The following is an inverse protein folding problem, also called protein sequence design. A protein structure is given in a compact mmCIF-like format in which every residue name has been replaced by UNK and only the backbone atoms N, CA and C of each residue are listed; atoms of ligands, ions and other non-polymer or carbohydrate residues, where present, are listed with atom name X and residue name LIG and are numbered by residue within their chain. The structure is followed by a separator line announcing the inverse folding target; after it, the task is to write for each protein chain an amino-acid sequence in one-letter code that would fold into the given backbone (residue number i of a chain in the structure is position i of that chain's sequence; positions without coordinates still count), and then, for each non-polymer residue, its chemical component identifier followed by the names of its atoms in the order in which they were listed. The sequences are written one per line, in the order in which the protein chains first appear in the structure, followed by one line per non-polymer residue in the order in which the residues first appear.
data_IF_504049049050
#
_entry.id   IF_504049049050
#
_cell.length_a   1.000
_cell.length_b   1.000
_cell.length_c   1.000
_cell.angle_alpha   90.00
_cell.angle_beta   90.00
_cell.angle_gamma   90.00
#
_symmetry.space_group_name_H-M   'P 1'
#
loop_
_entity.id
_entity.type
_entity.pdbx_description
1 polymer ?
#
# COMPACT_ATOMS: atom_id res chain seq x y z
N UNK A 1 -30.18 -3.76 -27.42
CA UNK A 1 -28.96 -2.63 -26.59
C UNK A 1 -27.76 -3.23 -26.80
N UNK A 2 -27.04 -2.79 -27.98
CA UNK A 2 -25.07 -3.78 -28.07
C UNK A 2 -24.46 -3.09 -26.88
N UNK A 3 -24.41 -3.39 -25.73
CA UNK A 3 -22.86 -2.80 -24.60
C UNK A 3 -21.80 -2.75 -25.33
N UNK A 4 -21.60 -2.33 -26.00
CA UNK A 4 -20.07 -1.44 -26.84
C UNK A 4 -19.14 -2.08 -25.64
N UNK A 5 -18.49 -3.04 -25.65
CA UNK A 5 -18.01 -4.04 -24.58
C UNK A 5 -16.06 -3.39 -25.14
N UNK A 6 -15.78 -2.69 -24.17
CA UNK A 6 -14.58 -1.58 -24.33
C UNK A 6 -13.16 -2.95 -23.87
N UNK A 7 -12.62 -3.20 -24.92
CA UNK A 7 -11.68 -3.70 -24.10
C UNK A 7 -10.43 -2.81 -24.08
N UNK A 8 -10.74 -1.23 -23.52
CA UNK A 8 -9.51 -0.48 -23.73
C UNK A 8 -8.83 -0.24 -22.38
N UNK A 9 -8.27 -0.14 -21.15
CA UNK A 9 -8.03 0.25 -20.22
C UNK A 9 -8.55 1.45 -20.25
N UNK A 10 -9.18 1.86 -19.17
CA UNK A 10 -9.25 3.19 -18.48
C UNK A 10 -8.70 3.41 -17.09
N UNK A 11 -7.59 4.25 -17.35
CA UNK A 11 -6.82 4.72 -16.44
C UNK A 11 -7.68 5.33 -14.84
N UNK A 12 -9.03 5.52 -15.00
CA UNK A 12 -9.55 6.40 -14.03
C UNK A 12 -9.91 5.10 -13.11
N UNK A 13 -9.96 4.06 -13.80
CA UNK A 13 -10.61 2.89 -12.63
C UNK A 13 -9.79 3.12 -11.73
N UNK A 14 -8.29 3.27 -11.48
CA UNK A 14 -7.40 3.16 -10.56
C UNK A 14 -7.92 4.26 -8.97
N UNK A 15 -8.25 5.19 -9.82
CA UNK A 15 -8.37 6.63 -8.84
C UNK A 15 -10.12 6.19 -8.47
N UNK A 16 -11.04 6.16 -8.99
CA UNK A 16 -12.79 5.26 -8.76
C UNK A 16 -12.43 4.02 -8.44
N UNK A 17 -13.50 3.57 -7.34
CA UNK A 17 -13.99 2.29 -7.19
C UNK A 17 -14.81 1.99 -8.40
N UNK A 18 -15.05 0.76 -8.55
CA UNK A 18 -16.37 0.18 -9.48
C UNK A 18 -17.08 -0.39 -8.76
N UNK A 19 -18.76 -0.43 -9.10
CA UNK A 19 -19.75 -1.04 -8.23
C UNK A 19 -19.75 -2.73 -9.42
N UNK A 20 -20.57 -3.21 -8.78
CA UNK A 20 -20.48 -4.57 -9.39
C UNK A 20 -21.11 -4.86 -10.82
N UNK A 21 -21.44 -3.98 -10.75
CA UNK A 21 -22.39 -3.86 -12.56
C UNK A 21 -20.92 -3.00 -13.36
N UNK A 22 -20.37 -3.11 -13.03
CA UNK A 22 -18.99 -2.42 -13.96
C UNK A 22 -19.16 -0.58 -14.06
N UNK A 23 -20.06 0.00 -13.52
CA UNK A 23 -19.71 1.62 -13.43
C UNK A 23 -19.02 1.74 -12.39
N UNK A 24 -18.33 3.29 -12.71
CA UNK A 24 -17.52 3.88 -12.19
C UNK A 24 -18.13 5.16 -10.98
N UNK A 25 -17.95 4.70 -9.58
CA UNK A 25 -18.53 5.61 -8.61
C UNK A 25 -17.52 7.05 -8.96
N UNK A 26 -18.56 8.14 -8.93
CA UNK A 26 -17.53 9.43 -9.29
C UNK A 26 -17.56 9.70 -10.59
N UNK A 27 -17.90 9.00 -11.17
CA UNK A 27 -17.67 9.43 -12.84
C UNK A 27 -18.92 8.85 -13.64
N UNK A 28 -18.95 9.75 -15.00
CA UNK A 28 -20.65 9.46 -15.83
C UNK A 28 -21.72 9.89 -14.99
N UNK A 29 -22.52 9.10 -15.14
CA UNK A 29 -23.94 8.97 -14.72
C UNK A 29 -24.02 8.85 -13.06
N UNK A 30 -23.05 8.24 -12.37
CA UNK A 30 -22.77 8.03 -10.90
C UNK A 30 -22.12 9.25 -10.15
N UNK A 31 -21.82 10.20 -11.06
CA UNK A 31 -20.95 11.18 -10.53
C UNK A 31 -21.42 11.93 -9.19
N UNK A 32 -22.67 11.97 -8.78
CA UNK A 32 -23.15 12.49 -7.60
C UNK A 32 -23.10 10.97 -6.16
N UNK A 33 -22.10 10.07 -6.77
CA UNK A 33 -22.22 8.54 -6.04
C UNK A 33 -21.11 8.12 -6.38
N UNK A 34 -19.71 9.32 -5.26
CA UNK A 34 -18.64 8.81 -5.22
C UNK A 34 -17.91 7.42 -4.54
N UNK A 35 -19.01 7.12 -3.55
CA UNK A 35 -18.60 5.66 -2.79
C UNK A 35 -18.96 4.40 -3.14
N UNK A 36 -18.12 3.50 -3.10
CA UNK A 36 -18.80 2.07 -3.43
C UNK A 36 -18.53 1.36 -1.62
N UNK A 37 -19.99 1.06 -2.00
CA UNK A 37 -20.58 0.01 -0.37
C UNK A 37 -20.86 -0.76 -0.59
N UNK A 38 -20.24 -2.00 0.40
CA UNK A 38 -19.97 -3.62 -0.02
C UNK A 38 -20.83 -4.02 0.72
N UNK A 39 -22.18 -4.81 0.45
CA UNK A 39 -23.42 -5.10 1.33
C UNK A 39 -23.40 -6.34 2.50
N UNK A 40 -22.19 -6.55 2.40
CA UNK A 40 -21.51 -7.78 3.42
C UNK A 40 -20.06 -7.69 3.43
N UNK A 41 -19.32 -6.95 4.82
CA UNK A 41 -17.84 -7.25 4.84
C UNK A 41 -17.95 -8.60 5.18
N UNK A 42 -18.71 -9.48 6.17
CA UNK A 42 -18.29 -11.24 6.70
C UNK A 42 -17.71 -11.73 5.57
N UNK A 43 -18.64 -11.47 4.35
CA UNK A 43 -17.89 -12.56 3.17
C UNK A 43 -16.65 -12.26 2.94
N UNK A 44 -16.27 -10.75 2.76
CA UNK A 44 -14.93 -10.40 2.27
C UNK A 44 -14.00 -10.73 3.87
N UNK A 45 -14.14 -11.01 5.22
CA UNK A 45 -13.38 -11.04 6.13
C UNK A 45 -13.17 -12.78 5.89
N UNK A 46 -14.46 -13.19 5.73
CA UNK A 46 -14.25 -14.79 5.58
C UNK A 46 -13.17 -15.47 4.27
N UNK A 47 -13.05 -14.45 2.94
CA UNK A 47 -12.31 -15.24 2.17
C UNK A 47 -10.40 -14.49 2.33
N UNK A 48 -10.94 -13.64 3.54
CA UNK A 48 -8.87 -13.78 3.70
C UNK A 48 -8.95 -14.63 4.90
N UNK A 49 -9.72 -15.58 5.09
CA UNK A 49 -9.07 -16.49 5.93
C UNK A 49 -8.44 -17.91 5.73
N UNK A 50 -7.74 -17.81 4.31
CA UNK A 50 -7.40 -18.34 2.79
C UNK A 50 -6.09 -18.28 3.10
N UNK A 51 -5.10 -19.62 3.77
CA UNK A 51 -3.53 -18.85 4.23
C UNK A 51 -2.91 -18.56 3.06
N UNK A 52 -2.17 -17.35 3.02
CA UNK A 52 -1.36 -16.80 1.80
C UNK A 52 -0.59 -17.23 0.80
N UNK A 53 -0.14 -19.11 1.05
CA UNK A 53 0.25 -19.88 -0.21
C UNK A 53 -0.52 -19.81 -0.78
N UNK A 54 -2.06 -20.09 -0.51
CA UNK A 54 -2.97 -20.30 -1.87
C UNK A 54 -3.67 -19.29 -2.43
N UNK A 55 -3.06 -18.24 -2.18
CA UNK A 55 -3.72 -16.73 -2.77
C UNK A 55 -2.91 -17.12 -4.26
N UNK A 56 -1.63 -17.87 -4.53
CA UNK A 56 -0.80 -18.35 -5.71
C UNK A 56 -0.81 -16.82 -6.31
N UNK A 57 -0.58 -15.76 -5.81
CA UNK A 57 -0.29 -14.07 -6.49
C UNK A 57 -2.07 -13.45 -7.01
N UNK A 58 -2.76 -14.13 -6.64
CA UNK A 58 -4.20 -13.64 -6.98
C UNK A 58 -4.44 -12.25 -6.18
N UNK A 59 -5.17 -11.10 -6.90
CA UNK A 59 -5.66 -10.02 -6.52
C UNK A 59 -6.57 -10.56 -5.51
N UNK A 60 -7.04 -9.65 -3.90
CA UNK A 60 -7.60 -9.71 -3.15
C UNK A 60 -9.08 -9.51 -3.58
N UNK A 61 -10.24 -10.36 -3.66
CA UNK A 61 -11.29 -10.06 -4.36
C UNK A 61 -12.61 -9.76 -2.78
N UNK A 62 -13.17 -8.71 -2.37
CA UNK A 62 -14.77 -9.60 -1.45
C UNK A 62 -15.67 -9.70 -2.62
N UNK A 63 -15.88 -11.37 -1.91
CA UNK A 63 -16.97 -11.91 -2.49
C UNK A 63 -18.52 -11.09 -2.03
N UNK A 64 -18.47 -10.19 -2.56
CA UNK A 64 -19.78 -9.39 -1.95
C UNK A 64 -20.16 -8.13 -2.74
N UNK A 65 -21.89 -7.77 -2.98
CA UNK A 65 -22.20 -6.93 -4.21
C UNK A 65 -21.39 -5.73 -3.64
N UNK A 66 -20.86 -4.57 -4.54
CA UNK A 66 -21.00 -3.34 -4.36
C UNK A 66 -21.29 -2.29 -5.58
N UNK A 67 -21.99 -1.16 -4.72
CA UNK A 67 -23.14 -0.15 -5.19
C UNK A 67 -22.03 1.24 -4.96
N UNK A 68 -22.71 2.28 -5.68
CA UNK A 68 -22.35 3.62 -5.50
C UNK A 68 -23.48 4.29 -4.90
N UNK A 69 -22.30 4.73 -4.00
CA UNK A 69 -23.45 5.97 -2.62
C UNK A 69 -22.93 7.14 -2.63
N UNK A 70 -23.99 8.30 -2.48
CA UNK A 70 -23.33 9.74 -2.33
C UNK A 70 -22.79 9.83 -0.90
N UNK A 71 -23.48 9.04 0.11
CA UNK A 71 -22.37 8.84 1.51
C UNK A 71 -22.00 7.98 2.09
N UNK A 72 -21.09 7.73 2.98
CA UNK A 72 -21.21 6.49 3.55
C UNK A 72 -21.79 6.43 4.89
N UNK A 73 -22.36 5.88 5.26
CA UNK A 73 -23.27 5.47 6.51
C UNK A 73 -22.85 5.55 7.65
N UNK A 74 -22.81 6.85 8.50
CA UNK A 74 -22.57 7.26 9.75
C UNK A 74 -23.48 6.40 10.72
N UNK A 75 -24.38 5.27 10.85
CA UNK A 75 -25.07 5.03 11.73
C UNK A 75 -24.75 3.31 11.50
N UNK A 76 -24.55 2.22 12.42
CA UNK A 76 -24.60 1.03 12.06
C UNK A 76 -26.54 0.51 12.58
N UNK A 77 -27.42 0.01 11.24
CA UNK A 77 -28.50 -0.31 11.08
C UNK A 77 -28.39 -1.95 11.18
N UNK A 78 -29.01 -2.52 12.37
CA UNK A 78 -29.10 -4.05 11.29
C UNK A 78 -30.73 -4.52 11.00
N UNK A 79 -30.91 -4.82 9.94
CA UNK A 79 -32.26 -5.63 9.41
C UNK A 79 -32.36 -6.36 10.44
N UNK A 80 -33.77 -5.75 11.37
CA UNK A 80 -34.64 -7.04 12.60
C UNK A 80 -35.80 -7.28 11.25
N UNK A 81 -36.03 -8.40 11.06
CA UNK A 81 -37.25 -8.81 10.93
C UNK A 81 -38.07 -8.18 11.47
N UNK A 82 -39.32 -7.69 10.85
CA UNK A 82 -40.34 -6.97 11.45
C UNK A 82 -39.94 -5.39 11.19
N UNK A 83 -39.13 -4.43 11.59
CA UNK A 83 -38.73 -2.62 11.61
C UNK A 83 -38.53 -2.44 10.46
N UNK A 84 -39.42 -1.92 9.14
CA UNK A 84 -39.42 -1.69 7.74
C UNK A 84 -38.81 -0.31 7.48
N UNK A 85 -38.84 0.48 8.71
CA UNK A 85 -38.40 2.41 7.87
C UNK A 85 -37.06 2.60 8.24
N UNK A 86 -36.06 1.40 7.54
CA UNK A 86 -34.31 2.49 8.06
C UNK A 86 -34.18 2.58 6.33
N UNK A 87 -33.11 3.42 6.66
CA UNK A 87 -32.82 3.99 5.40
C UNK A 87 -31.73 2.84 4.38
N UNK A 88 -32.89 2.26 3.37
CA UNK A 88 -31.85 1.21 2.59
C UNK A 88 -30.52 1.35 1.53
N UNK A 89 -29.59 0.40 2.02
CA UNK A 89 -28.52 0.41 0.71
C UNK A 89 -28.85 -0.59 -0.07
N UNK A 90 -29.62 -0.44 -1.08
CA UNK A 90 -30.07 -1.40 -2.98
C UNK A 90 -28.95 -0.93 -4.10
N UNK A 91 -29.67 -2.18 -4.87
CA UNK A 91 -28.70 -2.07 -6.46
C UNK A 91 -30.21 -1.33 -7.15
N UNK A 92 -29.21 -0.65 -8.44
CA UNK A 92 -30.09 0.17 -8.83
C UNK A 92 -31.33 0.16 -9.13
N UNK A 93 -31.95 -1.56 -9.78
CA UNK A 93 -33.07 -1.84 -10.33
C UNK A 93 -33.99 -1.84 -9.08
N UNK A 94 -33.91 -1.34 -8.07
CA UNK A 94 -34.92 -0.98 -6.58
C UNK A 94 -35.25 -0.22 -6.74
N UNK A 95 -36.92 0.35 -6.59
CA UNK A 95 -37.60 1.56 -6.38
C UNK A 95 -38.24 1.32 -5.06
N UNK A 96 -38.00 3.18 -4.35
CA UNK A 96 -38.20 3.21 -3.30
C UNK A 96 -40.27 2.85 -3.13
N UNK A 97 -41.11 2.39 -3.97
CA UNK A 97 -42.38 1.93 -4.02
C UNK A 97 -42.09 0.43 -3.59
N UNK A 98 -40.65 -0.51 -3.53
CA UNK A 98 -41.00 -1.66 -3.36
C UNK A 98 -40.87 -2.13 -1.72
N UNK A 99 -41.97 -2.12 -1.35
CA UNK A 99 -41.91 -2.61 0.14
C UNK A 99 -41.99 -4.05 0.14
N UNK A 100 -41.51 -5.38 -0.52
CA UNK A 100 -40.99 -6.80 0.31
C UNK A 100 -39.75 -6.58 0.33
N UNK A 101 -39.22 -6.21 1.64
CA UNK A 101 -37.81 -6.16 1.96
C UNK A 101 -37.32 -7.32 2.30
N UNK A 102 -38.07 -8.17 2.92
CA UNK A 102 -37.51 -9.39 3.12
C UNK A 102 -37.19 -9.94 2.05
N UNK A 103 -38.08 -10.37 0.90
CA UNK A 103 -37.70 -10.78 -0.40
C UNK A 103 -36.59 -9.79 -1.20
N UNK A 104 -36.63 -8.94 -1.22
CA UNK A 104 -35.51 -7.56 -1.70
C UNK A 104 -34.44 -7.83 -0.75
N UNK A 105 -33.89 -8.29 0.36
CA UNK A 105 -32.38 -9.12 1.23
C UNK A 105 -32.57 -10.14 0.98
N UNK A 106 -33.44 -11.29 0.56
CA UNK A 106 -33.31 -12.40 0.48
C UNK A 106 -33.03 -12.75 -0.83
N UNK A 107 -33.12 -11.71 -1.99
CA UNK A 107 -32.57 -11.41 -3.47
C UNK A 107 -31.52 -11.29 -3.46
N UNK A 108 -30.74 -10.39 -2.38
CA UNK A 108 -29.26 -9.97 -2.32
C UNK A 108 -29.60 -8.57 -3.74
N UNK A 109 -30.79 -8.39 -3.64
CA UNK A 109 -30.59 -7.05 -3.98
C UNK A 109 -30.38 -5.94 -2.88
N UNK A 110 -30.85 -6.12 -1.83
CA UNK A 110 -30.24 -4.90 -0.63
C UNK A 110 -29.20 -5.57 0.46
N UNK A 111 -28.79 -4.77 0.91
CA UNK A 111 -27.67 -5.42 2.14
C UNK A 111 -28.77 -5.56 3.07
N UNK A 112 -27.78 -6.37 3.65
CA UNK A 112 -28.82 -7.26 5.23
C UNK A 112 -28.57 -6.64 6.46
N UNK A 113 -27.53 -5.45 6.29
CA UNK A 113 -27.23 -4.49 7.38
C UNK A 113 -26.34 -3.77 7.06
N UNK A 114 -26.47 -2.29 7.33
CA UNK A 114 -25.01 -0.92 7.26
C UNK A 114 -24.68 -1.27 8.38
N UNK A 115 -23.22 -1.09 8.71
CA UNK A 115 -22.22 -0.46 9.48
C UNK A 115 -21.77 0.92 9.42
N UNK A 116 -21.64 1.35 10.39
CA UNK A 116 -21.04 2.59 10.43
C UNK A 116 -19.63 2.83 9.78
N UNK A 117 -19.39 3.58 8.85
CA UNK A 117 -18.22 3.51 7.88
C UNK A 117 -17.80 5.08 7.69
N UNK A 118 -16.31 4.99 7.16
CA UNK A 118 -15.81 6.08 6.91
C UNK A 118 -15.26 6.13 5.69
N UNK A 119 -15.32 6.95 4.46
CA UNK A 119 -14.87 6.92 3.44
C UNK A 119 -13.12 6.94 3.38
N UNK A 120 -12.49 5.69 2.78
CA UNK A 120 -11.23 5.45 2.23
C UNK A 120 -11.12 5.42 1.33
N UNK A 121 -10.06 6.01 -0.20
CA UNK A 121 -10.34 5.58 -1.72
C UNK A 121 -11.77 5.25 -2.17
N UNK A 122 -12.63 6.44 -1.48
CA UNK A 122 -13.67 6.23 -2.72
C UNK A 122 -14.58 4.73 -1.71
N UNK A 123 -14.53 4.14 -1.25
CA UNK A 123 -14.80 2.71 -0.10
C UNK A 123 -15.19 3.41 0.86
N UNK A 124 -16.79 2.60 1.44
CA UNK A 124 -17.02 2.94 2.69
C UNK A 124 -15.93 1.64 3.67
N UNK A 125 -15.58 1.95 4.20
CA UNK A 125 -14.77 1.03 5.25
C UNK A 125 -15.04 1.49 6.59
N UNK A 126 -15.22 0.09 7.52
CA UNK A 126 -16.43 -0.05 8.83
C UNK A 126 -15.42 0.99 9.41
N UNK A 127 -15.71 1.22 10.62
CA UNK A 127 -15.13 2.90 11.40
C UNK A 127 -14.23 1.93 12.40
N UNK A 128 -14.79 0.92 12.93
CA UNK A 128 -14.15 -0.08 13.97
C UNK A 128 -13.92 -1.49 13.51
N UNK A 129 -13.02 -1.21 12.49
CA UNK A 129 -12.31 -3.24 11.94
C UNK A 129 -12.25 -3.94 12.76
N UNK A 130 -11.34 -3.57 13.91
CA UNK A 130 -10.96 -4.21 15.28
C UNK A 130 -11.64 -4.72 16.20
N UNK A 131 -12.95 -4.30 16.05
CA UNK A 131 -14.36 -4.25 16.39
C UNK A 131 -15.32 -4.57 15.88
N UNK A 132 -14.87 -5.14 14.88
CA UNK A 132 -16.09 -5.60 13.85
C UNK A 132 -16.62 -7.24 14.38
N UNK A 133 -15.08 -8.20 14.51
CA UNK A 133 -15.87 -9.33 15.06
C UNK A 133 -16.80 -9.08 16.59
N UNK A 134 -16.53 -8.09 17.24
CA UNK A 134 -17.04 -8.24 18.59
C UNK A 134 -18.32 -7.54 18.40
N UNK A 135 -18.31 -6.70 17.57
CA UNK A 135 -19.69 -5.70 16.89
C UNK A 135 -21.21 -6.38 16.22
N UNK A 136 -20.14 -7.12 15.34
CA UNK A 136 -21.11 -8.00 15.00
C UNK A 136 -21.60 -9.61 16.10
N UNK A 137 -20.91 -9.60 16.84
CA UNK A 137 -21.22 -10.92 17.80
C UNK A 137 -21.81 -10.19 19.12
N UNK A 138 -21.72 -9.04 19.67
CA UNK A 138 -22.04 -8.32 20.09
C UNK A 138 -23.65 -7.89 19.42
N UNK A 139 -24.44 -7.95 19.58
CA UNK A 139 -26.17 -7.48 19.21
C UNK A 139 -26.03 -6.67 20.48
N UNK A 140 -26.30 -4.73 20.93
CA UNK A 140 -26.41 -4.08 21.44
C UNK A 140 -28.00 -4.04 22.23
N UNK A 141 -27.79 -5.50 23.17
CA UNK A 141 -28.84 -5.52 24.39
C UNK A 141 -28.12 -6.20 25.09
N UNK A 142 -27.58 -5.57 26.00
CA UNK A 142 -26.56 -6.15 27.12
C UNK A 142 -27.03 -7.27 27.87
N UNK A 143 -27.54 -8.43 27.31
CA UNK A 143 -27.98 -9.60 27.89
C UNK A 143 -27.28 -10.65 27.55
N UNK A 144 -25.78 -11.46 28.01
CA UNK A 144 -25.51 -12.09 27.90
C UNK A 144 -26.38 -13.48 27.30
N UNK A 145 -26.45 -13.77 26.36
CA UNK A 145 -27.44 -15.60 25.72
C UNK A 145 -27.03 -15.33 24.37
N UNK A 146 -25.87 -15.95 23.48
CA UNK A 146 -26.18 -16.43 22.16
C UNK A 146 -26.78 -15.58 21.12
N UNK A 147 -26.82 -14.06 20.96
CA UNK A 147 -27.35 -13.94 19.92
C UNK A 147 -25.93 -14.39 18.50
N UNK A 148 -25.81 -15.63 17.90
CA UNK A 148 -25.43 -15.74 16.96
C UNK A 148 -25.89 -15.13 15.74
N UNK A 149 -25.22 -14.33 15.85
CA UNK A 149 -25.15 -13.55 14.11
C UNK A 149 -25.02 -14.53 13.28
N UNK A 150 -25.95 -14.68 12.16
CA UNK A 150 -26.20 -15.34 10.88
C UNK A 150 -25.66 -14.30 9.49
N UNK A 151 -24.40 -15.16 8.91
CA UNK A 151 -24.36 -14.57 7.54
C UNK A 151 -25.61 -14.95 7.01
N UNK A 152 -25.48 -13.73 5.78
CA UNK A 152 -26.40 -13.76 4.66
C UNK A 152 -26.89 -15.25 4.18
N UNK A 153 -26.23 -16.19 4.58
CA UNK A 153 -26.18 -17.41 3.85
C UNK A 153 -26.57 -18.30 5.74
N UNK A 154 -27.21 -17.56 6.53
CA UNK A 154 -28.17 -18.44 7.53
C UNK A 154 -27.57 -19.19 8.65
N UNK A 155 -25.73 -19.24 8.31
CA UNK A 155 -24.61 -19.76 9.37
C UNK A 155 -24.40 -18.73 10.31
N UNK A 156 -23.98 -19.95 11.42
CA UNK A 156 -23.82 -19.07 12.66
C UNK A 156 -22.23 -18.48 12.95
N UNK A 157 -21.74 -17.05 12.89
CA UNK A 157 -20.70 -17.05 12.73
C UNK A 157 -19.63 -17.55 14.20
N UNK A 158 -18.45 -17.77 14.00
CA UNK A 158 -17.51 -18.79 14.66
C UNK A 158 -16.23 -17.33 15.04
N UNK A 159 -16.18 -17.17 16.26
CA UNK A 159 -15.88 -15.67 16.44
C UNK A 159 -13.76 -15.91 15.73
N UNK A 160 -13.22 -16.88 16.21
CA UNK A 160 -11.74 -17.33 16.25
C UNK A 160 -11.57 -17.09 14.90
N UNK A 161 -12.04 -17.69 13.80
CA UNK A 161 -11.78 -17.57 12.61
C UNK A 161 -12.05 -16.21 12.13
N UNK A 162 -13.05 -15.50 12.32
CA UNK A 162 -13.40 -14.10 11.86
C UNK A 162 -12.02 -12.89 12.44
N UNK A 163 -11.75 -13.29 13.78
CA UNK A 163 -10.57 -12.50 14.27
C UNK A 163 -9.48 -12.32 13.85
N UNK A 164 -9.23 -13.77 12.92
CA UNK A 164 -7.70 -13.77 11.92
C UNK A 164 -7.60 -13.10 10.81
N UNK A 165 -8.80 -13.04 10.13
CA UNK A 165 -9.37 -12.17 9.02
C UNK A 165 -9.33 -10.91 9.00
N UNK A 166 -9.89 -10.20 10.25
CA UNK A 166 -9.94 -8.98 10.95
C UNK A 166 -8.49 -8.47 10.49
N UNK A 167 -7.48 -9.45 11.32
CA UNK A 167 -6.18 -8.22 11.71
C UNK A 167 -5.22 -8.64 10.34
N UNK A 168 -5.50 -9.41 9.29
CA UNK A 168 -5.01 -9.35 7.95
C UNK A 168 -6.07 -7.92 7.26
N UNK A 169 -6.85 -7.67 7.43
CA UNK A 169 -7.64 -6.72 6.58
C UNK A 169 -7.11 -5.22 6.87
N UNK A 170 -7.15 -5.36 8.57
CA UNK A 170 -6.37 -4.47 9.25
C UNK A 170 -4.84 -3.59 8.76
N UNK A 171 -3.93 -5.08 8.31
CA UNK A 171 -2.79 -4.64 7.98
C UNK A 171 -2.86 -4.10 6.68
N UNK A 172 -3.80 -4.79 6.00
CA UNK A 172 -3.96 -4.34 3.86
C UNK A 172 -4.63 -3.10 4.62
N UNK A 173 -5.35 -2.72 5.11
CA UNK A 173 -5.72 -1.23 5.28
C UNK A 173 -4.93 0.07 5.54
N UNK A 174 -4.31 -0.33 6.68
CA UNK A 174 -3.20 0.15 6.93
C UNK A 174 -1.92 0.82 5.86
N UNK A 175 -1.49 -0.73 4.98
CA UNK A 175 -0.63 -0.16 4.03
C UNK A 175 -0.59 0.36 3.29
N UNK A 176 -2.58 0.41 2.59
CA UNK A 176 -3.13 1.35 1.50
C UNK A 176 -2.70 2.60 1.98
N UNK A 177 -3.44 3.22 3.09
CA UNK A 177 -3.37 4.32 4.20
C UNK A 177 -1.96 4.80 3.87
N UNK A 178 -0.91 4.34 4.04
CA UNK A 178 0.06 4.62 4.06
C UNK A 178 1.03 4.83 2.98
N UNK A 179 0.48 4.68 1.93
CA UNK A 179 0.93 4.50 0.34
C UNK A 179 0.13 6.15 -0.55
N UNK A 180 -0.65 6.19 0.19
CA UNK A 180 -1.49 7.06 -0.08
C UNK A 180 -1.47 8.47 0.45
N UNK A 181 -1.07 8.62 1.94
CA UNK A 181 0.03 9.31 2.58
C UNK A 181 1.02 9.82 1.48
N UNK A 182 2.15 8.97 0.98
CA UNK A 182 3.06 9.32 0.37
C UNK A 182 2.72 9.83 -0.82
N UNK A 183 1.69 9.43 -1.50
CA UNK A 183 1.60 9.98 -2.88
C UNK A 183 0.45 11.78 -2.65
N UNK A 184 0.02 11.96 -1.72
CA UNK A 184 -0.61 13.53 -1.09
C UNK A 184 0.72 14.21 -0.77
N UNK A 185 1.50 14.02 -0.21
CA UNK A 185 3.20 14.42 0.32
C UNK A 185 3.90 14.81 -1.23
N UNK A 186 3.61 14.28 -1.98
CA UNK A 186 4.66 14.33 -2.90
C UNK A 186 3.78 14.98 -3.97
N UNK A 187 2.49 14.74 -3.95
CA UNK A 187 1.42 15.78 -5.22
C UNK A 187 1.25 17.38 -4.52
N UNK A 188 1.54 17.58 -2.80
CA UNK A 188 1.90 18.85 -2.87
C UNK A 188 3.30 19.26 -2.86
N UNK A 189 3.82 18.26 -2.42
CA UNK A 189 5.38 18.83 -2.43
C UNK A 189 6.14 19.51 -3.87
N UNK A 190 5.58 18.29 -4.94
CA UNK A 190 6.26 18.70 -6.03
C UNK A 190 6.98 20.15 -6.54
N UNK A 191 6.28 21.03 -6.27
CA UNK A 191 6.84 22.68 -6.85
C UNK A 191 8.50 22.57 -5.59
N UNK A 192 8.52 21.98 -4.53
CA UNK A 192 9.50 22.25 -3.60
C UNK A 192 10.51 20.98 -4.30
N UNK A 193 10.56 20.07 -4.57
CA UNK A 193 11.46 19.18 -5.16
C UNK A 193 11.71 19.57 -6.82
N UNK A 194 11.23 20.36 -7.00
CA UNK A 194 11.46 21.12 -8.46
C UNK A 194 11.98 22.16 -8.39
N UNK A 195 12.11 23.25 -7.39
CA UNK A 195 12.78 24.00 -6.73
C UNK A 195 14.33 23.30 -6.15
N UNK A 196 14.77 22.77 -5.82
CA UNK A 196 15.68 21.63 -4.60
C UNK A 196 16.70 20.88 -5.77
N UNK A 197 16.15 20.60 -6.82
CA UNK A 197 16.45 20.13 -7.97
C UNK A 197 17.21 21.58 -8.98
N UNK A 198 16.60 22.40 -9.06
CA UNK A 198 16.94 23.48 -9.91
C UNK A 198 18.30 24.22 -8.93
N UNK A 199 18.06 24.26 -7.36
CA UNK A 199 19.10 24.64 -6.81
C UNK A 199 20.40 23.99 -6.71
N UNK A 200 20.24 22.36 -6.57
CA UNK A 200 21.21 21.72 -7.06
C UNK A 200 21.80 21.37 -8.36
N UNK A 201 21.39 22.18 -9.23
CA UNK A 201 21.84 21.93 -10.66
C UNK A 201 22.84 23.47 -10.43
N UNK A 202 22.11 24.56 -10.05
CA UNK A 202 23.11 25.51 -9.60
C UNK A 202 24.34 25.40 -8.79
N UNK A 203 24.05 24.93 -8.23
CA UNK A 203 25.14 24.53 -6.52
C UNK A 203 26.41 23.52 -7.60
N UNK A 204 25.81 22.29 -8.21
CA UNK A 204 26.64 21.83 -9.39
C UNK A 204 27.30 22.57 -10.40
N UNK A 205 26.61 23.72 -10.85
CA UNK A 205 27.45 24.44 -11.99
C UNK A 205 28.53 25.15 -11.12
N UNK A 206 28.51 26.03 -9.96
CA UNK A 206 28.98 26.31 -9.30
C UNK A 206 30.00 25.89 -9.05
N UNK A 207 29.73 24.31 -8.82
CA UNK A 207 31.01 23.90 -8.14
C UNK A 207 31.72 23.48 -9.29
N UNK A 208 31.75 23.22 -10.95
CA UNK A 208 32.44 22.67 -12.07
C UNK A 208 33.38 24.19 -12.05
N UNK A 209 32.40 25.66 -12.10
CA UNK A 209 33.43 26.60 -11.50
C UNK A 209 34.45 27.14 -10.75
N UNK A 210 34.01 26.67 -9.81
CA UNK A 210 34.68 26.68 -8.57
C UNK A 210 36.12 25.71 -8.95
N UNK A 211 35.86 24.67 -9.17
CA UNK A 211 37.17 23.71 -9.79
C UNK A 211 38.03 24.53 -10.97
N UNK A 212 37.63 25.55 -11.21
CA UNK A 212 38.50 25.51 -12.42
C UNK A 212 39.58 26.47 -11.64
N UNK A 213 39.67 27.46 -10.73
CA UNK A 213 40.11 28.50 -10.26
C UNK A 213 41.10 27.45 -8.52
N UNK A 214 39.98 27.22 -8.08
CA UNK A 214 40.43 25.99 -6.92
C UNK A 214 40.86 24.82 -6.91
N UNK A 215 40.37 23.99 -7.71
CA UNK A 215 41.16 22.38 -8.11
C UNK A 215 42.45 22.06 -7.12
N UNK A 216 43.24 22.91 -7.15
CA UNK A 216 44.38 22.13 -6.00
C UNK A 216 44.41 22.38 -4.67
N UNK A 217 43.82 23.69 -4.01
CA UNK A 217 43.90 23.82 -3.12
C UNK A 217 42.34 23.08 -2.14
N UNK A 218 41.35 22.96 -3.42
CA UNK A 218 40.29 22.19 -2.79
C UNK A 218 40.11 21.00 -2.77
N UNK A 219 40.85 20.12 -3.73
CA UNK A 219 41.40 18.77 -3.27
C UNK A 219 42.44 18.36 -2.03
N UNK A 220 43.01 19.52 -1.90
CA UNK A 220 43.73 19.57 -0.87
C UNK A 220 43.12 19.49 0.49
N UNK A 221 42.21 20.45 0.61
CA UNK A 221 41.13 20.82 2.04
C UNK A 221 40.06 19.52 2.13
N UNK A 222 39.70 18.84 0.67
CA UNK A 222 39.10 17.22 1.32
C UNK A 222 39.92 16.48 1.45
N UNK A 223 41.48 15.81 1.31
CA UNK A 223 42.01 14.98 1.42
C UNK A 223 41.87 15.12 3.05
N UNK A 224 42.61 16.37 3.08
CA UNK A 224 42.83 16.82 4.72
C UNK A 224 41.51 17.16 5.43
N UNK A 225 40.64 17.22 5.50
CA UNK A 225 39.25 17.65 5.94
C UNK A 225 39.27 16.31 6.11
N UNK A 226 39.17 14.71 4.76
CA UNK A 226 38.68 13.60 5.40
C UNK A 226 39.92 12.84 6.07
N UNK A 227 41.09 13.04 6.44
CA UNK A 227 41.70 12.69 7.41
C UNK A 227 41.53 13.10 8.76
N UNK A 228 41.42 14.34 8.67
CA UNK A 228 40.74 15.26 9.86
C UNK A 228 39.84 14.39 10.82
N UNK A 229 38.35 14.66 10.13
CA UNK A 229 36.95 13.70 9.95
C UNK A 229 37.25 12.75 10.62
N UNK A 230 38.45 12.15 10.21
CA UNK A 230 37.96 10.52 10.33
C UNK A 230 38.98 10.21 11.86
N UNK A 231 39.94 10.80 11.98
CA UNK A 231 41.14 11.24 13.32
C UNK A 231 39.96 11.43 14.48
N UNK A 232 38.66 12.27 14.19
CA UNK A 232 38.36 13.54 15.13
C UNK A 232 37.19 12.33 15.71
N UNK A 233 36.65 11.48 14.41
CA UNK A 233 35.62 10.12 14.86
C UNK A 233 36.33 9.39 15.57
N UNK A 234 37.41 8.70 15.41
CA UNK A 234 38.15 7.79 15.67
C UNK A 234 39.02 8.20 17.01
N UNK A 235 38.89 9.52 17.61
CA UNK A 235 39.74 10.25 18.67
C UNK A 235 38.41 10.28 19.66
N UNK A 236 36.93 10.66 19.18
CA UNK A 236 35.48 10.45 19.75
C UNK A 236 35.22 9.35 20.05
N UNK A 237 35.51 8.57 19.41
CA UNK A 237 34.98 7.14 19.89
C UNK A 237 35.52 6.27 20.87
N UNK A 238 37.37 6.53 21.02
CA UNK A 238 37.86 5.80 22.07
C UNK A 238 38.22 7.18 23.48
N UNK A 239 37.28 8.14 23.33
CA UNK A 239 36.66 9.30 24.04
C UNK A 239 36.01 8.74 25.13
N UNK A 240 34.87 8.30 24.25
CA UNK A 240 33.97 7.76 24.71
C UNK A 240 33.72 5.91 25.23
N UNK A 241 34.95 5.30 24.53
CA UNK A 241 35.07 4.32 25.13
C UNK A 241 35.71 4.53 26.51
N UNK A 242 36.54 5.07 26.71
CA UNK A 242 36.99 5.19 27.51
C UNK A 242 36.24 5.99 29.16
N UNK A 243 35.40 6.62 29.01
CA UNK A 243 34.05 7.26 29.82
C UNK A 243 33.41 6.21 29.74
N UNK A 244 33.03 5.66 29.46
CA UNK A 244 31.70 4.33 29.18
C UNK A 244 32.53 3.43 30.22
N UNK A 245 33.94 2.90 29.98
CA UNK A 245 34.19 1.87 30.67
C UNK A 245 35.07 1.97 32.19
N UNK A 246 34.95 3.76 32.65
CA UNK A 246 35.17 4.10 33.72
C UNK A 246 34.17 4.18 34.54
N UNK A 247 32.97 4.67 33.76
CA UNK A 247 31.44 4.16 34.37
C UNK A 247 30.67 3.21 35.04
N UNK A 248 31.39 1.87 34.23
CA UNK A 248 30.45 0.91 34.22
C UNK A 248 31.21 -0.28 35.20
N UNK A 249 32.50 -0.18 35.58
CA UNK A 249 32.41 -1.15 36.90
C UNK A 249 33.54 -1.89 36.50
N UNK A 250 33.93 -2.45 34.69
CA UNK A 250 34.42 -3.68 34.72
C UNK A 250 33.39 -4.92 34.67
N UNK A 251 32.01 -4.53 34.39
CA UNK A 251 30.81 -5.52 34.17
C UNK A 251 30.89 -5.90 32.87
N UNK A 252 31.41 -6.51 32.19
CA UNK A 252 31.64 -7.13 30.61
C UNK A 252 30.34 -7.80 30.22
N UNK A 253 29.31 -7.03 30.44
CA UNK A 253 27.86 -7.62 30.09
C UNK A 253 28.11 -8.93 28.65
N UNK A 254 27.48 -9.77 29.13
CA UNK A 254 27.98 -11.46 28.59
C UNK A 254 26.75 -11.48 27.44
N UNK A 255 26.05 -10.29 27.23
CA UNK A 255 24.79 -10.83 26.71
C UNK A 255 24.36 -9.99 24.98
N UNK A 256 24.95 -10.29 24.24
CA UNK A 256 24.41 -9.43 22.91
C UNK A 256 23.29 -9.18 22.94
N UNK A 257 22.18 -8.47 23.42
CA UNK A 257 20.60 -8.54 22.66
C UNK A 257 20.55 -7.82 21.41
N UNK A 258 19.84 -8.52 19.93
CA UNK A 258 19.10 -8.07 19.24
C UNK A 258 18.03 -6.73 19.26
N UNK A 259 17.99 -5.40 20.04
CA UNK A 259 17.13 -4.81 19.98
C UNK A 259 17.51 -3.83 18.92
N UNK A 260 16.22 -3.15 18.71
CA UNK A 260 16.10 -2.35 17.34
C UNK A 260 15.97 -1.03 18.23
N UNK A 261 17.22 -0.60 19.16
CA UNK A 261 17.69 0.64 19.78
C UNK A 261 18.86 1.52 19.65
N UNK A 262 18.44 2.43 18.88
CA UNK A 262 19.88 3.05 18.88
C UNK A 262 20.39 3.35 19.77
N UNK A 263 20.08 3.81 21.10
CA UNK A 263 20.41 4.54 22.07
C UNK A 263 20.82 3.48 22.93
N UNK A 264 20.53 2.30 23.14
CA UNK A 264 21.00 0.81 23.58
C UNK A 264 22.42 0.70 23.27
N UNK A 265 22.45 0.55 21.96
CA UNK A 265 23.89 0.56 21.62
C UNK A 265 24.80 1.93 21.88
N UNK A 266 24.19 3.26 21.59
CA UNK A 266 25.14 4.08 21.94
C UNK A 266 25.92 3.91 23.90
N UNK A 267 24.66 3.46 24.64
CA UNK A 267 25.44 3.10 26.17
C UNK A 267 26.36 2.11 26.02
N UNK A 268 26.73 1.32 25.08
CA UNK A 268 27.83 0.03 25.35
C UNK A 268 28.93 0.36 25.16
N UNK A 269 30.13 0.13 25.96
CA UNK A 269 31.22 0.29 25.68
C UNK A 269 31.95 0.08 24.54
N UNK A 270 31.35 -1.49 24.09
CA UNK A 270 31.75 -2.07 23.12
C UNK A 270 31.59 -2.01 21.70
N UNK A 271 30.55 -0.84 21.70
CA UNK A 271 30.26 -0.71 20.36
C UNK A 271 30.78 0.61 19.75
N UNK A 272 31.40 1.55 20.79
CA UNK A 272 32.79 2.44 20.54
C UNK A 272 34.31 1.77 20.31
N UNK A 273 34.58 0.89 20.90
CA UNK A 273 35.81 0.09 20.75
C UNK A 273 35.65 -0.32 19.16
N UNK A 274 34.58 -0.81 18.82
CA UNK A 274 34.29 -1.53 17.34
C UNK A 274 34.23 -0.42 15.97
N UNK A 275 33.83 0.42 16.62
CA UNK A 275 33.46 1.85 16.02
C UNK A 275 35.33 2.58 15.81
N UNK A 276 35.89 2.52 16.81
CA UNK A 276 37.06 3.32 16.71
C UNK A 276 38.18 2.10 16.48
N UNK A 277 38.34 1.04 16.30
CA UNK A 277 39.03 -0.22 15.69
C UNK A 277 38.61 0.23 14.16
N UNK A 278 37.47 -0.05 13.57
CA UNK A 278 37.42 -0.13 12.38
C UNK A 278 37.46 1.38 11.59
N UNK A 279 37.61 2.51 12.45
CA UNK A 279 37.81 3.93 12.11
C UNK A 279 39.56 4.09 11.89
N UNK A 280 39.92 3.57 13.11
CA UNK A 280 41.69 3.45 13.09
C UNK A 280 42.17 2.81 11.92
N UNK A 281 41.73 1.63 11.32
CA UNK A 281 42.20 0.86 10.32
C UNK A 281 42.04 1.99 9.01
N UNK A 282 40.48 2.29 8.82
CA UNK A 282 40.78 2.78 7.77
C UNK A 282 41.44 4.17 7.27
N UNK A 283 41.41 5.03 8.52
CA UNK A 283 42.60 6.31 8.87
C UNK A 283 43.76 5.75 8.47
N UNK A 284 44.38 4.51 8.83
CA UNK A 284 45.78 4.25 8.60
C UNK A 284 45.51 4.07 7.29
N UNK A 285 44.94 3.06 6.68
CA UNK A 285 44.76 3.09 5.18
C UNK A 285 44.70 4.21 4.44
N UNK A 286 43.86 5.13 4.72
CA UNK A 286 43.86 6.45 4.05
C UNK A 286 44.93 7.24 3.86
N UNK A 287 45.64 7.48 5.12
CA UNK A 287 46.76 8.42 5.49
C UNK A 287 48.03 7.64 4.26
N UNK A 288 48.30 5.95 4.31
CA UNK A 288 49.31 5.15 3.74
C UNK A 288 49.32 5.33 1.78
N UNK A 289 47.98 5.47 1.58
CA UNK A 289 47.18 5.43 0.39
C UNK A 289 47.83 7.20 -0.14
N UNK A 290 47.50 8.01 0.74
CA UNK A 290 48.21 9.37 0.67
C UNK A 290 49.20 9.79 0.40
N UNK A 291 49.78 8.99 1.72
CA UNK A 291 51.43 9.48 1.48
C UNK A 291 52.18 8.24 0.20
N UNK A 292 51.70 7.46 -0.45
CA UNK A 292 52.33 6.74 -1.38
C UNK A 292 51.85 7.56 -3.01
N UNK A 293 50.49 8.00 -2.51
CA UNK A 293 50.19 8.36 -3.87
C UNK A 293 50.47 10.16 -4.16
N UNK A 294 51.21 10.53 -3.33
CA UNK A 294 50.91 12.24 -3.12
C UNK A 294 52.26 12.61 -4.45
N UNK A 295 52.81 11.77 -5.10
CA UNK A 295 53.53 12.27 -6.33
C UNK A 295 52.50 12.39 -7.70
N UNK A 296 51.72 10.80 -7.72
CA UNK A 296 50.63 10.81 -8.50
C UNK A 296 49.81 11.96 -8.72
N UNK A 297 49.05 12.02 -7.61
CA UNK A 297 48.36 12.92 -7.26
C UNK A 297 48.40 14.26 -7.68
N UNK A 298 49.65 14.85 -7.60
CA UNK A 298 50.36 16.09 -8.58
C UNK A 298 49.83 15.74 -9.56
N UNK A 299 50.50 14.98 -10.35
CA UNK A 299 49.95 14.84 -11.92
C UNK A 299 48.81 15.03 -12.20
N UNK A 300 48.04 13.97 -11.80
CA UNK A 300 46.19 14.15 -11.72
C UNK A 300 45.64 15.42 -11.06
N UNK A 301 45.76 16.46 -10.14
CA UNK A 301 45.43 17.45 -10.57
C UNK A 301 46.17 18.43 -11.36
N UNK A 302 47.19 18.06 -11.96
CA UNK A 302 47.33 19.02 -13.49
C UNK A 302 46.39 18.69 -14.80
N UNK A 303 46.25 17.11 -15.08
CA UNK A 303 45.23 16.87 -15.85
C UNK A 303 44.07 17.64 -15.93
N UNK A 304 43.42 17.44 -14.25
CA UNK A 304 41.89 17.82 -13.72
C UNK A 304 41.89 19.48 -14.36
N UNK A 305 42.89 19.84 -14.09
CA UNK A 305 42.78 21.23 -14.41
C UNK A 305 42.77 21.56 -15.41
N UNK A 306 43.69 20.97 -16.84
CA UNK A 306 43.48 21.59 -17.94
C UNK A 306 41.66 20.69 -18.38
N UNK A 307 41.33 19.62 -18.21
CA UNK A 307 40.21 19.50 -18.57
C UNK A 307 39.16 19.57 -17.93
N UNK A 308 39.05 20.43 -16.93
CA UNK A 308 37.88 21.47 -16.78
C UNK A 308 38.14 22.42 -16.93
N UNK A 309 39.22 23.18 -18.04
CA UNK A 309 39.35 24.44 -19.38
C UNK A 309 38.81 23.80 -20.20
N UNK A 310 39.30 22.74 -20.74
CA UNK A 310 38.70 22.04 -22.35
C UNK A 310 37.05 21.73 -22.08
N UNK A 311 36.73 21.58 -20.86
CA UNK A 311 35.05 21.25 -20.85
C UNK A 311 34.36 22.30 -20.79
N UNK A 312 35.15 23.69 -20.58
CA UNK A 312 34.57 24.90 -20.22
C UNK A 312 34.65 25.43 -22.15
N UNK A 313 35.36 25.39 -22.45
CA UNK A 313 35.50 25.51 -23.81
C UNK A 313 34.32 25.03 -25.14
N UNK A 314 33.99 23.79 -24.94
CA UNK A 314 32.87 22.68 -24.82
C UNK A 314 31.68 22.73 -24.17
N UNK A 315 31.28 24.25 -24.66
CA UNK A 315 30.32 24.05 -23.62
C UNK A 315 28.70 23.46 -23.23
N UNK A 316 28.17 22.46 -25.20
CA UNK A 316 27.59 21.56 -25.14
C UNK A 316 27.74 20.31 -24.75
N UNK A 317 29.17 19.95 -24.28
CA UNK A 317 29.32 18.80 -23.02
C UNK A 317 29.13 19.10 -21.82
N UNK A 318 28.62 20.47 -21.70
CA UNK A 318 27.85 20.55 -19.72
C UNK A 318 26.39 20.29 -20.19
N UNK A 319 25.66 20.49 -21.25
CA UNK A 319 24.31 19.98 -20.89
C UNK A 319 24.03 18.38 -21.88
N UNK A 320 24.91 18.02 -21.84
CA UNK A 320 24.93 16.60 -22.53
C UNK A 320 24.13 15.67 -21.14
N UNK A 321 24.04 15.70 -20.17
CA UNK A 321 23.57 14.88 -18.67
C UNK A 321 22.13 15.11 -18.60
N UNK A 322 21.58 16.38 -19.24
CA UNK A 322 20.14 16.50 -19.37
C UNK A 322 19.44 15.98 -20.39
N UNK A 323 20.16 15.73 -21.36
CA UNK A 323 19.39 14.93 -22.44
C UNK A 323 19.14 13.48 -22.45
N UNK A 324 20.12 12.91 -21.53
CA UNK A 324 19.61 11.39 -20.92
C UNK A 324 18.50 11.72 -19.80
N UNK A 325 18.80 12.49 -18.91
CA UNK A 325 17.76 12.59 -18.09
C UNK A 325 16.46 12.87 -18.46
N UNK A 326 15.81 13.96 -19.13
CA UNK A 326 15.00 13.66 -20.21
C UNK A 326 13.88 12.96 -20.39
N UNK A 327 15.22 11.87 -21.68
CA UNK A 327 14.94 10.43 -21.62
C UNK A 327 14.22 9.70 -20.73
N UNK A 328 15.15 9.51 -19.64
CA UNK A 328 14.94 8.37 -18.86
C UNK A 328 13.53 8.61 -18.20
N UNK A 329 13.12 10.22 -18.01
CA UNK A 329 11.66 10.53 -17.31
C UNK A 329 10.72 9.75 -18.68
N UNK A 330 11.10 10.30 -19.73
CA UNK A 330 9.94 10.01 -21.12
C UNK A 330 10.06 8.78 -20.85
N UNK A 331 10.96 7.64 -20.42
CA UNK A 331 10.61 6.47 -20.91
C UNK A 331 9.57 6.20 -19.43
N UNK A 332 9.98 6.59 -18.35
CA UNK A 332 9.22 6.32 -16.99
C UNK A 332 7.81 6.33 -16.76
N UNK A 333 7.59 7.66 -18.12
CA UNK A 333 6.22 8.15 -17.67
C UNK A 333 5.60 7.46 -19.45
N UNK A 334 6.36 7.12 -20.16
CA UNK A 334 5.49 5.89 -20.76
C UNK A 334 5.19 4.59 -20.61
N UNK A 335 5.85 3.90 -19.41
CA UNK A 335 6.41 3.09 -18.64
C UNK A 335 4.57 2.94 -18.03
N UNK A 336 4.55 3.68 -16.96
CA UNK A 336 3.71 4.24 -16.02
C UNK A 336 2.77 4.14 -16.92
N UNK A 337 2.36 4.74 -17.68
CA UNK A 337 1.05 5.32 -18.72
C UNK A 337 1.05 3.86 -19.66
N UNK A 338 1.79 2.67 -20.03
CA UNK A 338 1.57 1.37 -20.46
C UNK A 338 1.23 1.02 -18.93
N UNK A 339 1.61 0.80 -18.20
CA UNK A 339 1.57 -0.20 -16.64
C UNK A 339 0.09 0.21 -16.63
N UNK A 340 -0.63 0.99 -16.45
CA UNK A 340 -1.89 2.00 -15.97
C UNK A 340 -3.32 1.45 -16.84
N UNK A 341 -2.15 1.44 -18.14
CA UNK A 341 -3.31 0.82 -19.60
C UNK A 341 -4.25 -0.63 -19.35
N UNK A 342 -2.41 -1.61 -18.93
CA UNK A 342 -2.49 -3.00 -19.00
C UNK A 342 -3.48 -3.01 -17.63
N UNK A 343 -3.05 -2.67 -16.71
CA UNK A 343 -3.88 -2.94 -15.53
C UNK A 343 -5.22 -2.59 -15.45
N UNK A 344 -5.38 -1.99 -16.43
CA UNK A 344 -7.03 -1.37 -16.21
C UNK A 344 -7.72 -2.19 -17.64
N UNK A 345 -7.02 -2.90 -18.30
CA UNK A 345 -7.56 -3.72 -19.39
C UNK A 345 -7.76 -4.89 -18.95
N UNK A 346 -9.03 -5.18 -18.82
CA UNK A 346 -9.94 -6.66 -18.16
C UNK A 346 -11.48 -6.65 -18.57
N UNK A 347 -11.97 -7.67 -18.82
CA UNK A 347 -13.23 -7.72 -18.51
C UNK A 347 -13.87 -8.56 -17.24
N UNK A 348 -15.06 -7.87 -16.73
CA UNK A 348 -15.30 -7.79 -15.63
C UNK A 348 -15.61 -9.86 -15.65
N UNK A 349 -14.20 -10.28 -14.49
CA UNK A 349 -14.68 -12.06 -14.40
C UNK A 349 -15.72 -12.26 -13.30
N UNK A 350 -16.84 -13.05 -13.50
CA UNK A 350 -17.31 -13.88 -12.24
C UNK A 350 -17.07 -14.50 -11.83
N UNK A 351 -16.63 -15.08 -10.17
CA UNK A 351 -16.38 -16.47 -9.98
C UNK A 351 -17.27 -16.78 -9.11
N UNK A 352 -18.24 -17.84 -8.87
CA UNK A 352 -18.45 -18.91 -8.13
C UNK A 352 -18.36 -18.36 -6.72
N UNK A 353 -18.59 -17.85 -5.53
CA UNK A 353 -18.10 -17.77 -3.92
C UNK A 353 -19.71 -18.77 -3.72
N UNK A 354 -19.04 -19.88 -2.77
CA UNK A 354 -19.87 -20.42 -1.70
C UNK A 354 -19.06 -21.57 -1.03
N UNK A 355 -19.64 -21.91 0.10
CA UNK A 355 -19.05 -22.91 1.09
C UNK A 355 -18.90 -24.33 0.43
N UNK A 356 -17.87 -25.05 0.84
CA UNK A 356 -17.66 -26.29 -0.43
C UNK A 356 -18.75 -27.65 0.23
N UNK A 357 -19.28 -27.03 1.33
CA UNK A 357 -20.47 -28.32 1.82
C UNK A 357 -22.00 -27.53 0.77
N UNK A 358 -21.93 -26.43 0.10
CA UNK A 358 -23.55 -25.85 -0.59
C UNK A 358 -23.22 -26.23 -1.83
N UNK A 359 -22.02 -27.02 -2.66
CA UNK A 359 -21.68 -27.21 -4.03
C UNK A 359 -21.82 -28.81 -4.48
N UNK A 360 -23.09 -28.77 -4.56
CA UNK A 360 -22.84 -30.87 -5.06
C UNK A 360 -23.36 -31.18 -6.18
N UNK A 361 -23.26 -32.34 -7.44
CA UNK A 361 -22.47 -32.38 -8.03
C UNK A 361 -22.49 -32.08 -9.20
N UNK A 362 -22.61 -30.75 -9.83
CA UNK A 362 -22.66 -30.15 -11.24
C UNK A 362 -21.53 -29.59 -11.76
N UNK A 363 -20.38 -30.15 -11.43
CA UNK A 363 -19.27 -30.26 -11.75
C UNK A 363 -18.30 -28.12 -11.63
N UNK A 364 -19.32 -27.37 -10.67
CA UNK A 364 -19.22 -26.04 -10.41
C UNK A 364 -18.31 -26.88 -9.33
N UNK A 365 -17.07 -25.84 -9.60
CA UNK A 365 -15.87 -26.00 -8.37
C UNK A 365 -15.88 -24.25 -8.03
N UNK A 366 -15.37 -24.23 -6.66
CA UNK A 366 -15.39 -22.74 -5.99
C UNK A 366 -14.41 -21.94 -6.86
N UNK A 367 -14.91 -20.70 -6.87
CA UNK A 367 -13.54 -19.93 -8.32
C UNK A 367 -13.70 -19.96 -9.99
N UNK A 368 -14.10 -21.24 -10.04
CA UNK A 368 -14.25 -21.40 -11.36
C UNK A 368 -15.15 -19.79 -12.28
N UNK A 369 -14.44 -19.39 -13.17
CA UNK A 369 -15.67 -18.54 -14.02
C UNK A 369 -16.60 -18.64 -14.68
N UNK A 370 -17.31 -17.86 -14.43
CA UNK A 370 -19.18 -18.25 -14.97
C UNK A 370 -19.82 -16.68 -15.76
N UNK A 371 -20.64 -17.22 -16.20
CA UNK A 371 -21.51 -15.84 -16.94
C UNK A 371 -22.51 -15.29 -16.31
N UNK A 372 -22.82 -14.77 -15.34
CA UNK A 372 -23.98 -14.31 -14.90
C UNK A 372 -24.86 -14.18 -15.75
N UNK A 373 -25.10 -14.06 -17.12
CA UNK A 373 -26.52 -14.27 -18.20
C UNK A 373 -26.55 -15.10 -18.41
N UNK A 374 -26.19 -16.44 -18.30
CA UNK A 374 -26.70 -17.69 -18.84
C UNK A 374 -26.40 -18.63 -17.58
N UNK A 375 -26.86 -17.68 -15.77
CA UNK A 375 -26.86 -18.65 -14.76
C UNK A 375 -28.33 -18.91 -15.10
N UNK A 376 -28.73 -20.63 -14.78
CA UNK A 376 -30.31 -21.08 -14.83
C UNK A 376 -30.11 -21.26 -13.13
N UNK A 377 -31.63 -20.66 -13.13
CA UNK A 377 -31.65 -20.66 -11.19
C UNK A 377 -32.32 -22.37 -10.90
N UNK A 378 -32.91 -23.34 -11.97
CA UNK A 378 -33.48 -24.45 -12.32
C UNK A 378 -32.82 -25.69 -11.99
N UNK A 379 -31.36 -25.42 -12.22
CA UNK A 379 -30.08 -26.86 -11.65
C UNK A 379 -30.28 -26.92 -10.68
N UNK A 380 -31.13 -26.28 -9.40
CA UNK A 380 -31.08 -26.98 -7.95
C UNK A 380 -32.12 -27.54 -7.83
N UNK A 381 -32.13 -28.70 -6.87
CA UNK A 381 -33.30 -29.60 -6.73
C UNK A 381 -34.17 -29.00 -5.12
N UNK A 382 -35.02 -28.67 -5.31
CA UNK A 382 -35.85 -27.78 -4.27
C UNK A 382 -35.97 -28.52 -2.90
N UNK A 383 -35.19 -29.43 -2.43
CA UNK A 383 -34.82 -30.26 -1.02
C UNK A 383 -33.59 -29.59 -0.40
N UNK A 384 -32.40 -29.31 -0.55
CA UNK A 384 -31.51 -29.07 0.07
C UNK A 384 -31.20 -27.34 0.11
N UNK A 385 -31.55 -26.25 -1.17
CA UNK A 385 -31.42 -25.04 -0.83
C UNK A 385 -32.45 -24.22 -0.55
N UNK A 386 -32.51 -23.85 1.06
CA UNK A 386 -33.57 -22.83 1.55
C UNK A 386 -32.36 -21.84 1.82
N UNK A 387 -31.29 -21.89 1.46
CA UNK A 387 -30.22 -21.08 2.04
C UNK A 387 -28.84 -20.67 1.57
N UNK A 388 -28.46 -20.77 0.25
CA UNK A 388 -26.86 -20.98 -0.08
C UNK A 388 -27.13 -20.18 -2.05
N UNK A 389 -27.49 -19.01 -1.79
CA UNK A 389 -27.00 -18.25 -2.81
C UNK A 389 -25.86 -17.80 -3.15
N UNK A 390 -25.06 -18.73 -4.36
CA UNK A 390 -23.53 -18.66 -4.76
C UNK A 390 -23.57 -17.32 -5.05
N UNK A 391 -22.70 -16.67 -4.53
CA UNK A 391 -22.30 -15.16 -4.62
C UNK A 391 -21.43 -15.00 -6.11
N UNK A 392 -22.19 -14.56 -6.97
CA UNK A 392 -21.18 -14.15 -8.25
C UNK A 392 -19.82 -12.56 -8.20
N UNK A 393 -19.19 -13.16 -7.63
CA UNK A 393 -17.73 -11.94 -7.75
C UNK A 393 -17.27 -11.06 -8.62
N UNK A 394 -16.88 -9.52 -8.35
CA UNK A 394 -16.38 -9.08 -9.33
C UNK A 394 -15.11 -9.52 -9.27
N UNK A 395 -14.45 -9.64 -10.39
CA UNK A 395 -12.71 -9.33 -10.03
C UNK A 395 -12.40 -8.00 -11.24
N UNK A 396 -11.91 -7.05 -10.89
CA UNK A 396 -11.09 -6.14 -10.99
C UNK A 396 -10.62 -5.18 -9.80
N UNK A 397 -9.54 -5.98 -9.60
CA UNK A 397 -8.01 -4.93 -9.29
C UNK A 397 -6.96 -5.62 -9.78
N UNK A 398 -6.51 -4.58 -10.18
CA UNK A 398 -4.86 -4.26 -10.29
C UNK A 398 -4.04 -4.06 -8.93
#
# INVERSE_FOLDING_TARGET
MSVSMKCIGDPRQLLHPTDSEGNICGAGEYTNRPYAYFFDWTKCIKSLNVPANILQGRPFVCPTKQVCVQKCPNKTSYYKFGDYNMNRICTYDVTESDNNNEELVRDGKCASYIIASKPLFGRCVPQQIESLANSIIQAPDGNEANATVYDSNGQPLNGSKLEQGVKYLVELLNLKQIAVMLVEDLATSWKYILLAFGLSVVVSFLWIVLMRWLAKPLVWFGIIGFIVLLGVITGLAFFEFIQLRANNDNQIIKEFKFVADANYYRSLPITWLIIGILSGILLLIAVLVVLVLFKRLRIALAILQEASKAVAYNFFSLFWPFIPLILHIGIFAYWVAITMYLATAGKPIYRIAGNQSDVDPADLTIGQICNPQKWNKSLFKDHVIRSSKINLTYSNLV
#
